data_IF_534047983680
#
_entry.id   IF_534047983680
#
_cell.length_a   1.000
_cell.length_b   1.000
_cell.length_c   1.000
_cell.angle_alpha   90.00
_cell.angle_beta   90.00
_cell.angle_gamma   90.00
#
_symmetry.space_group_name_H-M   'P 1'
#
loop_
_entity.id
_entity.type
_entity.pdbx_description
1 polymer ?
#
# COMPACT_ATOMS: atom_id res chain seq x y z
N UNK A 1 11.52 8.83 -12.70
CA UNK A 1 10.36 8.77 -12.01
C UNK A 1 10.68 9.73 -10.76
N UNK A 2 10.10 10.45 -10.10
CA UNK A 2 10.05 10.97 -8.86
C UNK A 2 8.87 10.86 -8.02
N UNK A 3 8.84 10.24 -7.03
CA UNK A 3 7.91 9.30 -6.08
C UNK A 3 8.28 10.70 -4.19
N UNK A 4 7.52 11.01 -3.78
CA UNK A 4 6.57 11.72 -2.85
C UNK A 4 6.88 10.42 -1.82
N UNK A 5 7.65 10.13 -0.64
CA UNK A 5 7.19 10.07 -0.18
C UNK A 5 6.70 10.62 1.44
N UNK A 6 5.48 10.37 1.79
CA UNK A 6 4.88 11.69 2.75
C UNK A 6 5.40 11.82 4.10
N UNK A 7 5.57 12.93 4.68
CA UNK A 7 5.75 13.29 5.96
C UNK A 7 5.07 14.30 6.22
N UNK A 8 3.70 14.05 6.40
CA UNK A 8 2.43 15.36 6.26
C UNK A 8 1.68 15.09 7.76
N UNK A 9 1.18 13.91 7.59
CA UNK A 9 0.72 13.20 8.41
C UNK A 9 1.37 11.90 9.99
N UNK A 10 2.36 11.95 10.09
CA UNK A 10 3.55 11.21 10.71
C UNK A 10 3.65 9.90 10.35
N UNK A 11 3.68 9.59 9.57
CA UNK A 11 4.30 8.27 8.46
C UNK A 11 5.58 8.32 8.85
N UNK A 12 5.40 6.55 8.51
CA UNK A 12 6.81 6.10 8.61
C UNK A 12 7.88 6.55 7.68
N UNK A 13 9.14 6.78 8.26
CA UNK A 13 9.69 7.89 6.93
C UNK A 13 10.80 7.08 6.36
N UNK A 14 11.13 7.51 5.09
CA UNK A 14 12.42 6.38 4.10
C UNK A 14 13.31 6.41 5.09
N UNK A 15 13.77 7.41 5.55
CA UNK A 15 15.00 7.98 6.53
C UNK A 15 15.30 7.14 7.69
N UNK A 16 14.19 6.45 8.05
CA UNK A 16 14.47 5.52 9.44
C UNK A 16 15.29 4.37 8.96
N UNK A 17 16.42 4.32 8.69
CA UNK A 17 17.50 3.13 8.65
C UNK A 17 17.03 1.97 9.18
N UNK A 18 15.97 1.62 10.07
CA UNK A 18 15.95 0.43 10.32
C UNK A 18 14.94 -0.37 9.57
N UNK A 19 14.16 0.68 9.14
CA UNK A 19 12.52 0.02 8.10
C UNK A 19 12.99 -0.13 6.72
N UNK A 20 13.37 1.36 6.41
CA UNK A 20 13.35 1.55 4.58
C UNK A 20 14.99 1.79 3.71
N UNK A 21 15.54 1.43 4.35
CA UNK A 21 17.17 1.98 3.32
C UNK A 21 17.27 1.10 2.41
N UNK A 22 17.07 -0.35 2.39
CA UNK A 22 17.29 -1.05 1.59
C UNK A 22 16.13 -0.76 0.48
N UNK A 23 15.14 0.00 0.65
CA UNK A 23 13.92 0.10 -0.43
C UNK A 23 14.62 1.52 -1.40
N UNK A 24 15.02 2.30 -0.37
CA UNK A 24 15.75 3.43 -0.93
C UNK A 24 16.72 3.19 -1.56
N UNK A 25 17.86 2.76 -1.22
CA UNK A 25 19.17 1.85 -2.02
C UNK A 25 18.59 1.61 -3.51
N UNK A 26 17.65 0.83 -3.53
CA UNK A 26 17.11 -0.30 -4.38
C UNK A 26 16.80 0.37 -5.79
N UNK A 27 15.66 1.58 -5.29
CA UNK A 27 14.53 2.43 -6.14
C UNK A 27 15.50 3.67 -6.81
N UNK A 28 16.73 4.14 -5.31
CA UNK A 28 17.41 4.72 -6.38
C UNK A 28 18.49 3.99 -7.52
N UNK A 29 19.16 2.63 -7.33
CA UNK A 29 20.08 2.18 -8.45
C UNK A 29 18.93 1.65 -9.67
N UNK A 30 17.70 1.73 -10.07
CA UNK A 30 16.71 1.75 -10.81
C UNK A 30 16.22 2.92 -11.39
N UNK A 31 17.05 4.50 -10.90
CA UNK A 31 16.60 5.91 -11.58
C UNK A 31 15.53 6.44 -11.09
N UNK A 32 14.47 5.39 -9.96
CA UNK A 32 13.92 6.37 -8.97
C UNK A 32 14.12 6.74 -7.70
N UNK A 33 13.65 8.54 -7.88
CA UNK A 33 14.21 9.33 -7.08
C UNK A 33 13.35 9.35 -5.82
N UNK A 34 13.39 9.07 -4.39
CA UNK A 34 11.75 8.99 -3.69
C UNK A 34 12.58 10.23 -2.70
N UNK A 35 11.67 10.63 -2.38
CA UNK A 35 12.01 12.23 -1.89
C UNK A 35 10.71 12.42 -0.66
N UNK A 36 11.32 12.34 0.68
CA UNK A 36 10.40 13.10 2.03
C UNK A 36 9.93 14.32 1.74
N UNK A 37 8.64 13.97 2.21
CA UNK A 37 8.28 15.97 1.72
C UNK A 37 7.12 16.14 2.50
N UNK A 38 7.71 16.55 3.47
CA UNK A 38 6.75 17.65 4.63
C UNK A 38 5.79 18.79 4.47
N UNK A 39 5.51 18.91 3.17
CA UNK A 39 4.95 20.08 2.77
C UNK A 39 3.81 19.21 1.85
N UNK A 40 2.28 18.83 2.32
CA UNK A 40 1.30 18.13 1.55
C UNK A 40 0.73 18.97 0.38
N UNK A 41 1.13 20.02 0.17
CA UNK A 41 0.76 20.47 -1.27
C UNK A 41 1.67 20.09 -2.63
N UNK A 42 2.83 20.19 -1.80
CA UNK A 42 3.96 19.65 -2.62
C UNK A 42 4.04 18.04 -3.25
N UNK A 43 3.42 17.61 -2.30
CA UNK A 43 3.36 15.98 -2.76
C UNK A 43 2.72 15.36 -4.35
N UNK A 44 1.83 16.35 -4.32
CA UNK A 44 1.44 16.74 -5.85
C UNK A 44 2.09 17.49 -6.98
N UNK A 45 3.09 17.67 -6.43
CA UNK A 45 3.93 18.06 -7.85
C UNK A 45 4.99 16.48 -8.52
N UNK A 46 4.55 15.34 -7.52
CA UNK A 46 5.69 13.90 -7.82
C UNK A 46 4.54 13.41 -8.69
N UNK A 47 5.55 12.36 -9.46
CA UNK A 47 4.36 11.03 -10.41
C UNK A 47 3.92 10.39 -9.17
N UNK A 48 4.49 9.75 -8.30
CA UNK A 48 3.65 9.20 -7.17
C UNK A 48 3.67 9.31 -6.08
N UNK A 49 2.65 9.72 -4.97
CA UNK A 49 2.51 9.84 -3.86
C UNK A 49 2.54 8.75 -2.80
N UNK A 50 3.10 8.68 -2.00
CA UNK A 50 2.89 7.70 -0.42
C UNK A 50 2.39 7.82 0.41
N UNK A 51 1.89 7.45 1.04
CA UNK A 51 1.23 7.74 2.61
C UNK A 51 0.93 6.14 3.45
N UNK A 52 2.47 6.09 3.73
CA UNK A 52 2.54 4.90 4.16
C UNK A 52 2.46 4.82 5.94
N UNK A 53 1.57 4.22 6.51
CA UNK A 53 0.91 4.61 7.64
C UNK A 53 0.98 5.70 8.14
N UNK A 54 0.17 6.72 7.48
CA UNK A 54 -0.78 7.78 8.10
C UNK A 54 -1.35 7.41 9.52
N UNK A 55 -0.75 8.56 10.78
CA UNK A 55 -1.46 8.43 11.88
C UNK A 55 -1.66 9.76 12.23
N UNK A 56 -1.91 10.66 11.37
CA UNK A 56 -2.96 12.07 11.52
C UNK A 56 -3.71 11.81 10.40
N UNK A 57 -5.21 12.22 10.91
CA UNK A 57 -6.52 12.53 10.06
C UNK A 57 -6.55 13.04 8.85
N UNK A 58 -6.58 13.27 7.84
CA UNK A 58 -6.71 14.51 6.45
C UNK A 58 -8.21 15.12 6.79
N UNK A 59 -7.71 16.41 6.75
CA UNK A 59 -8.77 17.58 6.93
C UNK A 59 -9.71 17.65 5.54
N UNK A 60 -10.33 18.15 5.47
CA UNK A 60 -11.17 18.62 4.31
C UNK A 60 -10.98 19.21 2.91
N UNK A 61 -9.97 19.90 3.58
CA UNK A 61 -8.86 20.66 2.18
C UNK A 61 -7.97 19.61 1.57
N UNK A 62 -7.35 19.16 1.89
CA UNK A 62 -6.79 17.97 1.98
C UNK A 62 -7.28 17.02 1.20
N UNK A 63 -7.83 16.49 1.79
CA UNK A 63 -9.71 15.61 0.72
C UNK A 63 -9.30 16.45 -0.58
N UNK A 64 -9.93 17.53 -0.30
CA UNK A 64 -9.98 18.28 -1.74
C UNK A 64 -9.01 18.36 -2.77
N UNK A 65 -7.86 18.41 -2.36
CA UNK A 65 -6.65 18.34 -3.14
C UNK A 65 -6.10 16.51 -3.79
N UNK A 66 -6.28 16.16 -2.47
CA UNK A 66 -6.23 14.37 -3.24
C UNK A 66 -7.30 13.94 -4.13
N UNK A 67 -8.66 14.28 -4.10
CA UNK A 67 -9.51 14.41 -4.86
C UNK A 67 -9.49 14.98 -6.33
N UNK A 68 -8.84 15.83 -6.41
CA UNK A 68 -8.15 17.07 -7.65
C UNK A 68 -7.54 16.04 -8.24
N UNK A 69 -6.24 15.99 -7.62
CA UNK A 69 -5.57 15.00 -8.34
C UNK A 69 -5.61 13.43 -8.96
N UNK A 70 -6.37 13.15 -8.20
CA UNK A 70 -6.99 11.69 -8.55
C UNK A 70 -7.98 12.10 -9.98
N UNK A 71 -8.86 12.96 -9.86
CA UNK A 71 -9.10 13.09 -10.88
C UNK A 71 -9.06 14.31 -12.33
N UNK A 72 -7.80 14.83 -12.00
CA UNK A 72 -7.12 14.95 -13.30
C UNK A 72 -5.43 15.63 -13.25
N UNK A 73 -5.46 14.78 -12.34
CA UNK A 73 -3.47 15.03 -12.36
C UNK A 73 -2.81 14.18 -12.90
N UNK A 74 -3.08 12.87 -13.41
CA UNK A 74 -2.51 11.92 -13.65
C UNK A 74 -1.63 11.47 -12.64
N UNK A 75 -2.50 10.73 -11.54
CA UNK A 75 -1.40 10.42 -10.32
C UNK A 75 -1.30 9.27 -9.83
N UNK A 76 0.09 8.62 -9.28
CA UNK A 76 -0.29 7.16 -8.63
C UNK A 76 -0.71 8.03 -7.29
N UNK A 77 -1.80 7.50 -6.26
CA UNK A 77 -1.16 7.59 -4.92
C UNK A 77 -1.42 6.86 -4.45
N UNK A 78 -0.90 6.22 -3.15
CA UNK A 78 -0.51 4.88 -2.58
C UNK A 78 -0.81 4.96 -1.09
N UNK A 79 -1.68 4.33 -0.74
CA UNK A 79 -2.02 4.27 0.94
C UNK A 79 -1.64 3.38 1.63
N UNK A 80 -0.97 2.85 2.55
CA UNK A 80 -0.43 1.45 3.29
C UNK A 80 -0.88 2.07 4.67
N UNK A 81 -1.81 0.97 4.97
CA UNK A 81 -2.30 0.73 6.46
C UNK A 81 -1.13 -0.55 7.10
N UNK A 82 -2.21 -0.79 8.13
CA UNK A 82 -1.80 -2.40 8.79
C UNK A 82 -2.57 -2.80 9.70
N UNK A 83 -3.22 -4.23 10.19
CA UNK A 83 -3.54 -5.03 10.07
C UNK A 83 -4.85 -4.02 11.99
N UNK A 84 -5.71 -4.86 11.96
CA UNK A 84 -6.86 -4.31 13.22
C UNK A 84 -6.53 -3.17 13.66
N UNK A 85 -6.56 -2.25 12.82
CA UNK A 85 -6.40 -0.78 12.75
C UNK A 85 -5.87 -0.51 13.94
N UNK A 86 -4.06 -0.96 14.14
CA UNK A 86 -3.27 -0.30 14.94
C UNK A 86 -3.30 1.47 14.75
N UNK A 87 -3.63 2.02 15.88
CA UNK A 87 -2.55 3.27 15.49
C UNK A 87 -4.01 4.54 14.87
N UNK A 88 -5.14 3.78 14.83
CA UNK A 88 -6.46 4.14 13.96
C UNK A 88 -6.09 4.44 12.26
N UNK A 89 -4.95 3.52 11.86
CA UNK A 89 -4.66 3.58 10.70
C UNK A 89 -5.24 3.67 9.63
N UNK A 90 -6.15 2.43 9.49
CA UNK A 90 -7.20 2.19 8.52
C UNK A 90 -8.70 2.87 8.40
N UNK A 91 -9.10 3.68 9.87
CA UNK A 91 -9.63 4.58 9.42
C UNK A 91 -9.78 5.69 8.97
N UNK A 92 -8.21 6.41 9.61
CA UNK A 92 -7.35 7.12 8.70
C UNK A 92 -7.53 7.20 7.00
N UNK A 93 -7.03 6.00 6.57
CA UNK A 93 -7.28 6.27 4.99
C UNK A 93 -8.27 5.70 5.38
N UNK A 94 -9.08 5.24 5.32
CA UNK A 94 -10.85 5.50 5.15
C UNK A 94 -11.53 6.45 4.88
N UNK A 95 -10.98 7.39 5.79
CA UNK A 95 -11.28 9.21 5.63
C UNK A 95 -10.93 9.62 4.78
N UNK A 96 -10.23 8.68 3.14
CA UNK A 96 -10.00 8.89 1.87
C UNK A 96 -10.37 7.96 1.36
N UNK A 97 -9.79 7.11 1.35
CA UNK A 97 -10.44 5.89 0.44
C UNK A 97 -11.71 5.82 -0.11
N UNK A 98 -12.55 5.36 1.24
CA UNK A 98 -14.05 4.45 0.94
C UNK A 98 -14.58 5.82 0.11
N UNK A 99 -14.74 6.75 -0.07
CA UNK A 99 -15.50 7.60 -1.11
C UNK A 99 -15.20 7.00 -2.67
N UNK A 100 -14.16 6.32 -2.96
CA UNK A 100 -13.59 5.52 -4.05
C UNK A 100 -14.04 3.68 -3.95
N UNK A 101 -14.78 3.58 -2.70
CA UNK A 101 -14.68 2.18 -3.47
C UNK A 101 -14.38 1.10 -2.52
N UNK A 102 -12.80 1.66 -1.91
CA UNK A 102 -12.06 1.11 -1.75
C UNK A 102 -12.07 1.29 -0.07
N UNK A 103 -12.14 0.14 1.11
CA UNK A 103 -12.57 -0.43 2.50
C UNK A 103 -11.64 -0.40 3.11
N UNK A 104 -10.44 -0.18 4.49
CA UNK A 104 -9.67 -1.23 4.89
C UNK A 104 -10.65 -1.58 6.00
N UNK A 105 -10.44 -2.94 6.12
CA UNK A 105 -11.36 -3.62 7.10
C UNK A 105 -10.58 -3.56 8.82
N UNK A 106 -10.78 -3.03 9.91
CA UNK A 106 -10.15 -3.35 11.06
C UNK A 106 -9.63 -5.00 11.60
N UNK A 107 -9.71 -5.46 10.53
CA UNK A 107 -9.15 -7.10 10.97
C UNK A 107 -7.71 -7.10 10.36
N UNK A 108 -7.27 -8.70 10.77
CA UNK A 108 -6.09 -9.36 10.26
C UNK A 108 -6.32 -10.10 9.53
N UNK A 109 -5.32 -10.53 8.75
CA UNK A 109 -5.34 -11.55 7.44
C UNK A 109 -4.21 -12.54 8.34
N UNK A 110 -4.57 -13.64 8.67
CA UNK A 110 -3.78 -15.39 8.98
C UNK A 110 -3.59 -16.11 7.67
N UNK A 111 -2.70 -16.99 7.67
CA UNK A 111 -2.52 -17.95 6.62
C UNK A 111 -2.19 -19.40 7.42
N UNK A 112 -2.79 -20.52 6.91
CA UNK A 112 -2.66 -21.85 7.57
C UNK A 112 -1.56 -22.46 7.05
N UNK A 113 -1.08 -22.76 5.67
CA UNK A 113 0.20 -23.19 4.87
C UNK A 113 0.98 -22.23 4.37
N UNK A 114 1.04 -21.27 3.81
CA UNK A 114 1.83 -20.30 3.16
C UNK A 114 2.47 -19.19 3.91
N UNK A 115 3.18 -19.62 5.48
CA UNK A 115 3.58 -18.31 5.87
C UNK A 115 5.15 -18.50 6.30
N UNK A 116 5.63 -17.70 6.82
CA UNK A 116 7.19 -17.43 7.12
C UNK A 116 7.11 -17.41 8.71
N UNK A 117 8.22 -17.36 9.52
CA UNK A 117 9.04 -17.56 10.42
C UNK A 117 8.08 -17.92 11.56
N UNK A 118 7.61 -19.22 11.81
CA UNK A 118 6.36 -19.84 12.52
C UNK A 118 5.22 -18.60 12.99
N UNK A 119 5.50 -17.24 12.25
CA UNK A 119 3.93 -16.54 12.25
C UNK A 119 3.26 -16.62 11.14
N UNK A 120 1.95 -17.05 11.15
CA UNK A 120 0.56 -17.12 10.71
C UNK A 120 -0.21 -15.72 9.76
N UNK A 121 0.75 -14.47 10.48
CA UNK A 121 0.78 -13.26 10.26
C UNK A 121 1.84 -12.64 9.31
N UNK A 122 2.49 -13.49 8.83
CA UNK A 122 3.50 -13.33 7.89
C UNK A 122 3.17 -14.04 6.70
N UNK A 123 1.98 -13.57 5.57
CA UNK A 123 1.31 -14.66 5.02
C UNK A 123 2.58 -14.13 3.60
N UNK A 124 2.48 -15.62 2.93
CA UNK A 124 2.86 -15.40 1.37
C UNK A 124 1.84 -15.91 0.43
N UNK A 125 2.16 -15.14 -1.12
CA UNK A 125 0.53 -15.62 -1.76
C UNK A 125 1.02 -15.55 -3.59
N UNK A 126 0.99 -16.11 -4.09
CA UNK A 126 1.12 -15.73 -5.48
C UNK A 126 -0.31 -15.40 -6.20
N UNK A 127 -1.64 -15.13 -5.61
CA UNK A 127 -2.07 -14.43 -5.92
C UNK A 127 -2.43 -13.26 -6.48
N UNK A 128 -1.39 -13.09 -7.23
CA UNK A 128 -1.47 -11.53 -7.91
C UNK A 128 -2.25 -11.24 -8.95
N UNK A 129 -2.41 -10.31 -9.29
CA UNK A 129 -3.17 -9.69 -10.35
C UNK A 129 -2.86 -8.88 -11.43
N UNK A 130 -2.30 -7.45 -10.90
CA UNK A 130 -1.72 -6.61 -11.33
C UNK A 130 -0.55 -6.31 -10.96
N UNK A 131 0.62 -5.77 -11.41
CA UNK A 131 2.31 -5.22 -11.43
C UNK A 131 2.91 -6.98 -11.08
N UNK A 132 2.48 -7.78 -11.92
CA UNK A 132 3.12 -9.14 -11.68
C UNK A 132 4.27 -9.28 -12.56
N UNK A 133 4.99 -8.89 -13.25
CA UNK A 133 5.79 -8.89 -14.39
C UNK A 133 7.29 -9.24 -13.59
N UNK A 134 7.50 -10.09 -14.09
CA UNK A 134 8.95 -11.01 -12.87
C UNK A 134 8.44 -11.38 -11.33
N UNK A 135 7.05 -11.61 -11.06
CA UNK A 135 6.95 -11.93 -9.70
C UNK A 135 5.95 -13.16 -9.95
N UNK A 136 6.43 -14.12 -9.01
CA UNK A 136 5.30 -14.92 -8.50
C UNK A 136 4.87 -15.37 -7.17
N UNK A 137 5.86 -15.03 -6.37
CA UNK A 137 5.03 -14.86 -5.09
C UNK A 137 5.64 -13.90 -4.31
N UNK A 138 5.04 -13.48 -3.19
CA UNK A 138 5.66 -12.14 -2.45
C UNK A 138 4.96 -12.67 -0.25
N UNK A 139 5.78 -12.20 0.08
CA UNK A 139 5.55 -11.62 1.34
C UNK A 139 4.47 -10.64 1.73
N UNK A 140 3.37 -10.66 2.49
CA UNK A 140 2.48 -9.88 2.66
C UNK A 140 2.30 -9.74 4.43
N UNK A 141 3.12 -9.21 4.98
CA UNK A 141 3.14 -9.08 5.99
C UNK A 141 1.88 -8.29 7.10
N UNK A 142 1.11 -8.79 8.25
CA UNK A 142 0.59 -8.13 9.23
C UNK A 142 -0.75 -7.06 8.69
N UNK A 143 -1.43 -7.97 7.66
CA UNK A 143 -1.99 -7.09 6.49
C UNK A 143 -3.34 -6.86 7.34
N UNK A 144 -3.84 -5.82 6.67
CA UNK A 144 -5.88 -5.77 7.19
C UNK A 144 -6.12 -6.58 5.49
N UNK A 145 -7.42 -6.95 5.53
CA UNK A 145 -8.47 -7.22 4.53
C UNK A 145 -9.22 -6.15 3.86
N UNK A 146 -8.87 -5.69 2.78
CA UNK A 146 -10.14 -4.90 1.77
C UNK A 146 -11.10 -5.38 1.43
N UNK A 147 -12.11 -4.42 1.75
CA UNK A 147 -13.83 -4.62 1.28
C UNK A 147 -13.82 -3.51 -0.10
N UNK A 148 -13.80 -4.26 -1.08
CA UNK A 148 -14.39 -3.27 -2.77
C UNK A 148 -15.12 -3.43 -2.74
N UNK A 149 -16.06 -1.50 -3.35
CA UNK A 149 -17.21 -1.70 -3.96
C UNK A 149 -16.88 -1.31 -5.61
N UNK A 150 -18.03 -1.12 -6.03
CA UNK A 150 -18.25 -0.18 -7.41
C UNK A 150 -16.65 -0.95 -8.00
N UNK A 151 -16.28 0.07 -9.55
CA UNK A 151 -15.14 -0.85 -9.94
C UNK A 151 -13.78 -0.40 -10.03
N UNK A 152 -13.85 -1.61 -8.98
CA UNK A 152 -12.14 -1.55 -8.46
C UNK A 152 -11.51 -2.97 -8.82
N UNK A 153 -10.41 -2.52 -9.50
CA UNK A 153 -9.32 -3.46 -9.95
C UNK A 153 -9.33 -3.89 -8.46
N UNK A 154 -9.05 -5.71 -8.39
CA UNK A 154 -8.05 -6.32 -7.27
C UNK A 154 -6.68 -6.41 -7.61
N UNK A 155 -5.82 -6.39 -7.17
CA UNK A 155 -4.18 -6.19 -6.94
C UNK A 155 -3.11 -7.41 -6.44
N UNK A 156 -3.78 -7.59 -5.48
CA UNK A 156 -3.47 -8.94 -4.87
C UNK A 156 -4.60 -9.63 -3.45
N UNK A 157 -4.53 -10.86 -3.83
CA UNK A 157 -5.57 -11.70 -2.78
C UNK A 157 -4.52 -12.52 -1.65
N UNK A 158 -4.67 -12.87 -1.02
CA UNK A 158 -4.55 -14.00 0.17
C UNK A 158 -5.14 -15.71 -0.45
N UNK A 159 -4.23 -16.32 -0.19
CA UNK A 159 -4.46 -17.99 -1.22
C UNK A 159 -5.73 -18.12 -0.64
N UNK A 160 -6.40 -19.55 -0.96
CA UNK A 160 -7.58 -19.80 -0.64
C UNK A 160 -7.19 -20.51 1.10
N UNK A 161 -6.96 -20.83 1.41
CA UNK A 161 -6.20 -21.07 2.67
C UNK A 161 -5.93 -19.48 4.04
N UNK A 162 -5.94 -18.58 3.25
CA UNK A 162 -6.01 -17.31 3.91
C UNK A 162 -6.92 -16.64 4.38
N UNK A 163 -7.18 -16.42 5.65
CA UNK A 163 -8.31 -16.07 6.37
C UNK A 163 -8.75 -14.89 7.59
N UNK A 164 -9.42 -14.27 7.38
CA UNK A 164 -9.53 -13.13 8.49
C UNK A 164 -9.88 -13.43 9.69
N UNK A 165 -9.87 -12.53 10.55
CA UNK A 165 -10.12 -12.58 12.02
C UNK A 165 -11.71 -12.91 12.07
N UNK A 166 -12.12 -12.50 11.28
CA UNK A 166 -14.05 -12.85 10.74
C UNK A 166 -14.31 -14.09 9.69
N UNK A 167 -13.28 -15.04 9.54
CA UNK A 167 -13.32 -16.16 8.96
C UNK A 167 -13.49 -15.79 7.21
N UNK A 168 -12.93 -14.76 6.82
CA UNK A 168 -13.31 -14.60 5.22
C UNK A 168 -12.15 -15.22 4.55
N UNK A 169 -12.21 -16.10 3.97
CA UNK A 169 -11.53 -16.69 3.06
C UNK A 169 -10.94 -15.48 1.98
N UNK A 170 -9.42 -16.16 1.35
CA UNK A 170 -9.13 -15.50 -0.11
C UNK A 170 -9.45 -14.09 0.39
N UNK A 171 -8.89 -13.05 1.30
CA UNK A 171 -8.76 -11.49 1.37
C UNK A 171 -8.20 -11.21 0.56
N UNK A 172 -9.22 -9.86 0.30
CA UNK A 172 -8.33 -8.58 -1.19
C UNK A 172 -7.43 -7.92 0.22
N UNK A 173 -5.76 -8.02 -0.63
CA UNK A 173 -4.68 -7.25 0.38
C UNK A 173 -4.00 -6.38 -0.22
N UNK A 174 -4.33 -5.61 -1.66
CA UNK A 174 -4.44 -4.50 -2.07
C UNK A 174 -5.47 -4.46 -3.22
N UNK A 175 -6.30 -3.17 -3.45
CA UNK A 175 -7.05 -2.77 -4.20
C UNK A 175 -6.51 -1.76 -4.82
N UNK A 176 -6.65 -1.51 -5.97
CA UNK A 176 -6.84 -0.18 -7.11
C UNK A 176 -8.37 0.12 -8.23
N UNK A 177 -7.94 1.53 -7.88
CA UNK A 177 -9.21 2.42 -8.64
C UNK A 177 -8.59 3.38 -9.75
N UNK A 178 -8.84 2.86 -10.92
CA UNK A 178 -8.35 3.55 -12.13
C UNK A 178 -9.22 4.85 -12.28
N UNK A 179 -8.95 6.01 -12.69
CA UNK A 179 -9.08 7.22 -13.21
C UNK A 179 -9.45 7.52 -14.74
N UNK A 180 -10.57 8.35 -15.31
CA UNK A 180 -10.52 8.64 -16.97
C UNK A 180 -9.16 9.29 -17.35
N UNK A 181 -8.72 10.10 -16.12
CA UNK A 181 -7.83 10.97 -16.47
C UNK A 181 -6.29 10.42 -16.34
N UNK A 182 -6.04 8.93 -15.95
CA UNK A 182 -5.02 8.01 -15.90
C UNK A 182 -4.39 7.71 -14.57
N UNK A 183 -5.57 8.82 -13.29
CA UNK A 183 -4.59 8.76 -12.31
C UNK A 183 -5.11 7.01 -11.49
N UNK A 184 -4.47 7.00 -10.42
CA UNK A 184 -4.46 5.23 -9.73
C UNK A 184 -4.24 5.21 -8.35
N UNK A 185 -5.37 5.25 -8.03
CA UNK A 185 -5.71 5.36 -6.21
C UNK A 185 -5.25 3.91 -5.92
N UNK A 186 -4.69 3.29 -4.77
CA UNK A 186 -3.92 2.41 -4.74
C UNK A 186 -4.10 1.89 -3.27
N UNK A 187 -4.19 1.10 -2.53
CA UNK A 187 -4.67 0.64 -1.31
C UNK A 187 -3.84 -1.16 -0.95
N UNK A 188 -3.39 -0.43 0.26
CA UNK A 188 -2.57 -1.29 0.36
C UNK A 188 -2.86 -1.89 2.29
N UNK A 189 -3.16 -2.84 2.57
CA UNK A 189 -3.46 -3.14 3.86
C UNK A 189 -2.23 -3.34 5.06
N UNK A 190 -1.23 -3.51 4.09
CA UNK A 190 0.28 -3.24 5.00
C UNK A 190 1.20 -2.36 4.72
N UNK A 191 2.10 -2.22 5.63
CA UNK A 191 2.70 -0.59 5.31
C UNK A 191 4.62 -1.56 5.51
N UNK A 192 4.43 -2.87 5.77
CA UNK A 192 5.68 -3.25 6.26
C UNK A 192 6.30 -4.29 4.59
N UNK A 193 5.04 -4.76 3.82
CA UNK A 193 5.35 -5.57 2.74
C UNK A 193 7.07 -5.02 1.53
N UNK A 194 7.28 -3.55 1.65
CA UNK A 194 8.22 -2.81 1.38
C UNK A 194 9.43 -2.64 2.45
N UNK A 195 9.66 -3.36 3.60
CA UNK A 195 10.25 -3.08 4.52
C UNK A 195 11.79 -3.35 4.09
N UNK A 196 12.85 -3.62 5.30
CA UNK A 196 13.88 -4.66 4.70
C UNK A 196 13.62 -5.88 5.52
N UNK A 197 12.93 -6.02 6.07
CA UNK A 197 12.63 -7.82 6.38
C UNK A 197 11.86 -8.19 5.52
N UNK A 198 11.14 -7.30 4.67
CA UNK A 198 10.13 -8.18 3.55
C UNK A 198 10.64 -7.88 2.16
N UNK A 199 11.33 -6.67 1.90
CA UNK A 199 11.70 -6.66 0.63
C UNK A 199 12.32 -7.27 -0.06
N UNK A 200 13.51 -7.71 0.72
CA UNK A 200 14.31 -9.20 0.37
C UNK A 200 14.10 -10.53 0.04
N UNK A 201 12.63 -10.91 0.72
CA UNK A 201 12.34 -12.22 0.33
C UNK A 201 10.97 -12.44 -0.45
N UNK A 202 11.20 -13.18 -1.14
CA UNK A 202 10.64 -14.15 -2.59
C UNK A 202 10.82 -12.82 -3.61
N UNK A 203 9.88 -12.57 -4.15
CA UNK A 203 9.92 -11.62 -5.05
C UNK A 203 9.23 -10.01 -5.19
N UNK A 204 9.24 -9.80 -3.48
CA UNK A 204 8.73 -8.55 -3.02
C UNK A 204 9.50 -7.52 -3.87
N UNK A 205 11.45 -7.23 -4.04
CA UNK A 205 11.64 -5.73 -4.59
C UNK A 205 11.27 -5.85 -5.77
N UNK A 206 10.68 -6.62 -6.87
CA UNK A 206 10.38 -6.93 -7.84
C UNK A 206 9.01 -6.65 -8.22
N UNK A 207 7.92 -6.86 -6.95
CA UNK A 207 6.77 -6.24 -7.19
C UNK A 207 6.63 -4.89 -6.57
N UNK A 208 7.18 -4.09 -5.85
CA UNK A 208 7.19 -3.13 -5.33
C UNK A 208 7.89 -2.10 -6.24
N UNK A 209 8.86 -2.44 -6.83
CA UNK A 209 9.54 -1.91 -8.11
C UNK A 209 8.22 -1.57 -9.28
N UNK A 210 7.61 -2.71 -9.29
CA UNK A 210 6.23 -2.47 -10.42
C UNK A 210 5.37 -1.95 -10.01
N UNK A 211 4.83 -1.85 -8.60
CA UNK A 211 3.95 -1.05 -7.80
C UNK A 211 3.79 0.68 -8.25
N UNK A 212 5.07 0.59 -7.92
CA UNK A 212 5.73 2.16 -8.05
C UNK A 212 5.40 2.71 -9.30
N UNK A 213 6.67 1.59 -10.50
CA UNK A 213 6.90 2.22 -11.36
C UNK A 213 5.72 2.11 -13.05
N UNK A 214 5.13 1.48 -12.68
CA UNK A 214 4.14 0.87 -13.98
C UNK A 214 2.60 1.83 -13.89
#
# INVERSE_FOLDING_TARGET
MKVAWSATHSEFLLSDGYYFSGLHRELLKRGIVVEEVGDFEKLFQYDVVIFNYPEDPFDEKEKMIIKKALESGKKKIIFASHFRNKDEVSEICNGVTKDYGIYILPEGVKEKEFYLEEDPFIITTDQIFLYSEGVKEIVFPYAAPIEIRDRVEVVLKGRSTSFTDSNGTSPVLIAQKSFDSGSKLIVCGSCIFWDNFSLFKLDNLQFVVNLISL
#
